data_IF_798559185125
#
_entry.id   IF_798559185125
#
_cell.length_a   1.000
_cell.length_b   1.000
_cell.length_c   1.000
_cell.angle_alpha   90.00
_cell.angle_beta   90.00
_cell.angle_gamma   90.00
#
_symmetry.space_group_name_H-M   'P 1'
#
loop_
_entity.id
_entity.type
_entity.pdbx_description
1 polymer ?
#
# COMPACT_ATOMS: atom_id res chain seq x y z
N UNK A 1 -11.19 9.52 9.68
CA UNK A 1 -12.36 9.51 9.15
C UNK A 1 -11.98 11.69 10.20
N UNK A 2 -12.47 12.26 9.59
CA UNK A 2 -12.91 13.94 10.04
C UNK A 2 -14.33 14.04 10.28
N UNK A 3 -14.74 13.44 11.26
CA UNK A 3 -15.82 14.20 12.02
C UNK A 3 -16.20 15.42 11.76
N UNK A 4 -16.59 15.65 10.58
CA UNK A 4 -17.56 16.92 10.51
C UNK A 4 -18.22 17.28 10.97
N UNK A 5 -18.77 18.54 11.29
CA UNK A 5 -20.68 18.54 12.21
C UNK A 5 -21.60 18.33 10.96
N UNK A 6 -21.47 17.38 10.36
CA UNK A 6 -22.83 17.15 9.39
C UNK A 6 -23.82 16.80 10.20
N UNK A 7 -25.40 16.93 10.44
CA UNK A 7 -26.05 16.00 10.50
C UNK A 7 -26.21 14.70 10.89
N UNK A 8 -25.50 13.91 9.58
CA UNK A 8 -25.64 12.38 9.33
C UNK A 8 -23.93 12.78 9.28
N UNK A 9 -23.35 11.64 9.95
CA UNK A 9 -21.92 11.25 9.90
C UNK A 9 -21.85 10.19 9.02
N UNK A 10 -20.67 10.44 7.87
CA UNK A 10 -19.86 9.45 7.11
C UNK A 10 -19.65 8.40 8.06
N UNK A 11 -19.91 7.45 7.18
CA UNK A 11 -19.11 6.02 8.06
C UNK A 11 -18.81 5.03 6.60
N UNK A 12 -19.18 5.54 5.29
CA UNK A 12 -18.10 4.93 4.43
C UNK A 12 -17.28 6.07 3.81
N UNK A 13 -16.08 5.24 2.80
CA UNK A 13 -15.57 5.94 1.63
C UNK A 13 -15.57 5.18 0.69
N UNK A 14 -16.26 6.46 -0.54
CA UNK A 14 -16.26 5.17 -1.68
C UNK A 14 -15.44 5.07 -2.32
N UNK A 15 -15.71 4.28 -3.21
CA UNK A 15 -13.85 3.38 -3.89
C UNK A 15 -14.96 3.57 -5.55
N UNK A 16 -14.07 4.52 -6.41
CA UNK A 16 -14.26 4.42 -7.95
C UNK A 16 -13.77 2.95 -8.72
N UNK A 17 -14.83 2.06 -9.34
CA UNK A 17 -14.00 1.46 -9.87
C UNK A 17 -14.01 1.22 -11.65
N UNK A 18 -13.35 1.07 -12.02
CA UNK A 18 -13.17 1.34 -13.59
C UNK A 18 -11.98 0.60 -14.80
N UNK A 19 -12.51 0.40 -15.96
CA UNK A 19 -11.15 0.09 -16.55
C UNK A 19 -10.87 0.97 -17.91
N UNK A 20 -9.78 0.48 -18.69
CA UNK A 20 -9.82 1.21 -20.02
C UNK A 20 -10.21 -0.15 -21.10
N UNK A 21 -11.31 0.71 -21.78
CA UNK A 21 -12.09 0.00 -23.04
C UNK A 21 -12.79 -1.04 -22.55
N UNK A 22 -12.97 -2.27 -22.63
CA UNK A 22 -14.02 -3.44 -21.81
C UNK A 22 -13.21 -4.06 -21.04
N UNK A 23 -13.84 -3.99 -19.25
CA UNK A 23 -12.78 -4.93 -18.13
C UNK A 23 -13.59 -6.47 -18.79
N UNK A 24 -12.19 -7.03 -18.02
CA UNK A 24 -12.68 -8.37 -17.65
C UNK A 24 -12.74 -8.44 -16.38
N UNK A 25 -14.09 -9.09 -15.78
CA UNK A 25 -14.12 -9.61 -14.62
C UNK A 25 -13.08 -10.76 -14.24
N UNK A 26 -12.41 -10.35 -13.34
CA UNK A 26 -11.95 -11.43 -12.54
C UNK A 26 -12.95 -12.29 -11.49
N UNK A 27 -12.92 -13.25 -11.67
CA UNK A 27 -13.33 -14.62 -10.86
C UNK A 27 -14.43 -14.39 -9.84
N UNK A 28 -14.78 -13.30 -9.02
CA UNK A 28 -15.68 -13.18 -8.02
C UNK A 28 -16.80 -12.32 -8.22
N UNK A 29 -17.88 -12.65 -7.52
CA UNK A 29 -19.07 -11.97 -7.49
C UNK A 29 -18.90 -11.33 -6.27
N UNK A 30 -18.38 -10.61 -5.59
CA UNK A 30 -18.48 -9.80 -4.96
C UNK A 30 -19.28 -8.60 -4.38
N UNK A 31 -19.89 -8.18 -2.95
CA UNK A 31 -20.51 -7.44 -2.42
C UNK A 31 -19.99 -6.03 -3.14
N UNK A 32 -20.50 -5.02 -3.46
CA UNK A 32 -20.11 -3.44 -3.49
C UNK A 32 -19.54 -2.97 -1.74
N UNK A 33 -20.40 -3.31 -0.79
CA UNK A 33 -19.91 -2.96 0.33
C UNK A 33 -18.63 -4.05 1.21
N UNK A 34 -17.77 -2.78 1.95
CA UNK A 34 -16.92 -3.53 2.31
C UNK A 34 -17.06 -3.45 3.57
N UNK A 35 -16.45 -4.12 4.86
CA UNK A 35 -16.52 -3.76 6.22
C UNK A 35 -15.07 -3.93 6.17
N UNK A 36 -14.46 -3.55 7.22
CA UNK A 36 -12.70 -3.47 7.38
C UNK A 36 -12.78 -3.59 9.18
N UNK A 37 -12.46 -3.86 10.15
CA UNK A 37 -12.15 -2.91 11.26
C UNK A 37 -10.92 -1.79 10.58
N UNK A 38 -10.88 -0.51 11.43
CA UNK A 38 -9.69 0.45 11.53
C UNK A 38 -8.82 -0.59 12.19
N UNK A 39 -7.45 -0.52 11.70
CA UNK A 39 -6.75 -0.63 13.06
C UNK A 39 -6.28 -0.17 14.24
N UNK A 40 -6.21 -0.70 15.15
CA UNK A 40 -5.90 -0.47 16.64
C UNK A 40 -4.74 0.59 16.37
N UNK A 41 -4.91 2.11 16.88
CA UNK A 41 -4.14 3.12 17.22
C UNK A 41 -2.72 2.62 17.44
N UNK A 42 -1.73 2.17 16.50
CA UNK A 42 -0.30 1.80 17.18
C UNK A 42 0.02 3.25 16.36
N UNK A 43 0.94 3.74 17.28
CA UNK A 43 1.20 5.00 17.55
C UNK A 43 1.90 5.91 16.16
N UNK A 44 2.09 5.19 15.31
CA UNK A 44 3.10 5.37 13.97
C UNK A 44 2.55 6.50 12.96
N UNK A 45 0.84 6.07 12.80
CA UNK A 45 0.20 6.88 11.45
C UNK A 45 -0.79 6.58 11.74
N UNK A 46 -1.56 7.98 11.78
CA UNK A 46 -2.80 8.15 12.17
C UNK A 46 -3.82 7.83 10.59
N UNK A 47 -3.49 7.44 9.50
CA UNK A 47 -3.96 7.57 8.58
C UNK A 47 -3.87 6.43 7.02
N UNK A 48 -2.94 5.36 8.24
CA UNK A 48 -3.08 4.02 7.60
C UNK A 48 -4.10 3.49 7.16
N UNK A 49 -4.66 3.00 5.99
CA UNK A 49 -5.23 2.06 5.29
C UNK A 49 -5.13 0.84 6.14
N UNK A 50 -5.95 0.23 6.54
CA UNK A 50 -5.97 -1.61 6.88
C UNK A 50 -5.59 -2.58 5.60
N UNK A 51 -4.40 -3.38 5.30
CA UNK A 51 -4.22 -3.92 4.84
C UNK A 51 -4.77 -4.99 4.00
N UNK A 52 -5.73 -5.45 4.63
CA UNK A 52 -6.72 -6.58 4.24
C UNK A 52 -7.87 -5.80 3.52
N UNK A 53 -8.00 -4.20 3.67
CA UNK A 53 -8.76 -3.03 2.58
C UNK A 53 -8.00 -3.48 0.99
N UNK A 54 -7.26 -2.95 1.18
CA UNK A 54 -6.27 -2.83 0.03
C UNK A 54 -5.74 -4.48 -0.47
N UNK A 55 -5.59 -5.30 -0.31
CA UNK A 55 -5.25 -7.18 -0.25
C UNK A 55 -7.13 -7.53 -1.04
N UNK A 56 -8.14 -7.10 -0.49
CA UNK A 56 -9.04 -7.78 -1.21
C UNK A 56 -9.56 -7.03 -2.80
N UNK A 57 -9.33 -5.60 -2.90
CA UNK A 57 -9.82 -5.30 -4.60
C UNK A 57 -8.26 -5.76 -4.99
N UNK A 58 -7.39 -5.90 -4.74
CA UNK A 58 -6.10 -6.59 -5.47
C UNK A 58 -6.54 -7.86 -6.16
N UNK A 59 -6.61 -9.03 -5.08
CA UNK A 59 -6.96 -10.20 -5.79
C UNK A 59 -8.59 -10.60 -6.46
N UNK A 60 -9.28 -9.39 -6.36
CA UNK A 60 -9.91 -9.92 -6.66
C UNK A 60 -10.10 -9.14 -8.13
N UNK A 61 -9.28 -8.15 -8.82
CA UNK A 61 -8.95 -7.55 -9.89
C UNK A 61 -7.61 -8.04 -10.90
N UNK A 62 -6.87 -9.02 -10.06
CA UNK A 62 -5.61 -8.95 -10.23
C UNK A 62 -4.88 -10.94 -10.48
N UNK A 63 -3.92 -11.38 -10.76
CA UNK A 63 -3.55 -12.65 -10.40
C UNK A 63 -2.15 -12.47 -9.76
N UNK A 64 -1.99 -13.82 -9.20
CA UNK A 64 -0.62 -13.57 -8.52
C UNK A 64 0.68 -13.27 -9.44
N UNK A 65 1.70 -12.40 -9.41
CA UNK A 65 2.75 -12.10 -10.20
C UNK A 65 1.97 -11.03 -11.43
N UNK A 66 0.75 -10.76 -10.89
CA UNK A 66 0.47 -9.43 -11.94
C UNK A 66 0.98 -7.79 -10.80
N UNK A 67 1.14 -6.77 -11.91
CA UNK A 67 1.78 -5.32 -11.59
C UNK A 67 0.65 -4.93 -10.84
N UNK A 68 1.01 -4.12 -10.07
CA UNK A 68 -0.20 -3.25 -9.14
C UNK A 68 0.57 -1.91 -9.13
N UNK A 69 -0.05 -0.77 -9.72
CA UNK A 69 0.11 0.62 -9.63
C UNK A 69 0.08 1.39 -8.89
N UNK A 70 0.92 1.85 -7.61
CA UNK A 70 0.08 2.65 -6.60
C UNK A 70 1.27 4.35 -6.85
N UNK A 71 0.29 4.77 -7.26
CA UNK A 71 1.15 6.37 -7.81
C UNK A 71 1.27 7.31 -6.69
N UNK A 72 0.39 6.89 -4.97
CA UNK A 72 0.62 7.47 -3.94
C UNK A 72 0.81 6.81 -3.08
N UNK A 73 1.77 6.02 -2.43
CA UNK A 73 1.90 5.34 -1.69
C UNK A 73 2.24 5.51 -0.34
N UNK A 74 2.09 6.60 0.10
CA UNK A 74 2.42 7.26 1.37
C UNK A 74 2.42 5.96 2.36
N UNK A 75 2.12 5.51 2.95
CA UNK A 75 3.04 4.61 4.53
C UNK A 75 3.26 3.27 3.88
N UNK A 76 3.37 2.69 2.70
CA UNK A 76 3.22 1.80 1.70
C UNK A 76 2.12 0.49 2.02
N UNK A 77 0.82 1.18 2.51
CA UNK A 77 0.08 -0.24 2.25
C UNK A 77 -0.29 -0.76 1.69
N UNK A 78 0.31 -0.68 0.18
CA UNK A 78 -0.13 -1.24 -0.99
C UNK A 78 0.66 -2.23 -1.31
N UNK A 79 2.15 -2.23 -0.93
CA UNK A 79 3.64 -2.63 -1.04
C UNK A 79 2.73 -4.13 -0.48
N UNK A 80 2.77 -3.93 1.26
CA UNK A 80 2.29 -5.07 2.44
C UNK A 80 1.30 -5.85 1.32
N UNK A 81 0.21 -5.59 0.83
CA UNK A 81 -1.10 -6.02 0.72
C UNK A 81 -0.54 -6.85 -0.48
N UNK A 82 0.60 -6.50 -1.66
CA UNK A 82 1.12 -7.01 -2.77
C UNK A 82 1.71 -7.94 -2.55
N UNK A 83 3.30 -7.88 -1.43
CA UNK A 83 3.37 -8.93 -0.83
C UNK A 83 2.83 -10.03 -0.13
N UNK A 84 1.68 -10.08 0.59
CA UNK A 84 0.81 -10.70 0.99
C UNK A 84 0.15 -11.43 0.11
N UNK A 85 0.03 -11.00 -0.98
CA UNK A 85 -1.09 -11.55 -2.08
C UNK A 85 -0.10 -11.83 -3.03
N UNK A 86 1.15 -12.06 -3.29
CA UNK A 86 2.16 -12.34 -4.48
C UNK A 86 1.96 -11.77 -5.81
N UNK A 87 1.49 -10.08 -5.04
CA UNK A 87 1.59 -9.47 -6.72
C UNK A 87 2.97 -8.59 -6.81
N UNK A 88 2.77 -8.20 -7.58
CA UNK A 88 4.70 -7.30 -8.02
C UNK A 88 3.71 -5.44 -7.37
N UNK A 89 4.30 -5.08 -6.75
CA UNK A 89 3.52 -3.81 -6.73
C UNK A 89 4.94 -2.62 -7.27
N UNK A 90 4.89 -1.38 -8.26
CA UNK A 90 5.04 -0.48 -8.39
C UNK A 90 4.82 0.73 -7.60
N UNK A 91 5.03 1.84 -7.08
CA UNK A 91 4.72 2.87 -5.74
C UNK A 91 5.33 3.83 -6.38
N UNK A 92 4.82 4.68 -6.01
CA UNK A 92 5.71 6.78 -6.52
C UNK A 92 4.99 6.90 -4.92
N UNK A 93 5.79 8.05 -4.40
CA UNK A 93 5.35 8.48 -3.14
C UNK A 93 6.61 9.86 -3.38
N UNK A 94 5.98 10.44 -3.25
CA UNK A 94 6.73 12.46 -3.55
C UNK A 94 7.34 13.04 -2.29
N UNK A 95 6.93 12.61 -0.71
CA UNK A 95 7.65 12.97 0.28
C UNK A 95 9.15 11.48 0.66
N UNK A 96 10.15 11.75 0.78
CA UNK A 96 10.90 11.26 1.03
C UNK A 96 11.11 10.58 2.17
N UNK A 97 10.75 10.92 3.35
CA UNK A 97 10.21 10.53 4.09
C UNK A 97 9.29 9.34 4.33
N UNK A 98 8.47 9.38 3.69
CA UNK A 98 7.42 8.13 3.71
C UNK A 98 8.43 7.51 2.77
N UNK A 99 9.45 7.74 1.91
CA UNK A 99 10.09 6.21 1.04
C UNK A 99 10.84 5.93 2.19
N UNK A 100 11.23 6.07 2.69
CA UNK A 100 12.03 5.33 4.02
C UNK A 100 10.85 4.54 4.67
N UNK A 101 9.83 5.13 5.25
CA UNK A 101 8.71 4.21 5.95
C UNK A 101 8.60 3.30 5.58
N UNK A 102 7.94 3.42 4.08
CA UNK A 102 7.96 2.18 2.95
C UNK A 102 8.72 0.87 2.71
N UNK A 103 10.26 1.41 2.65
CA UNK A 103 11.26 0.64 2.52
C UNK A 103 11.67 -0.12 4.11
N UNK A 104 11.40 0.62 5.25
CA UNK A 104 11.79 -0.09 6.24
C UNK A 104 10.07 -0.94 7.13
N UNK A 105 9.01 -0.67 6.39
CA UNK A 105 7.92 -1.48 6.97
C UNK A 105 8.10 -3.46 5.94
N UNK A 106 8.79 -2.77 4.66
CA UNK A 106 8.98 -3.69 3.49
C UNK A 106 9.80 -4.58 4.29
N UNK A 107 10.69 -4.63 4.85
CA UNK A 107 11.89 -4.94 5.35
C UNK A 107 11.77 -5.93 6.89
N UNK A 108 10.45 -5.14 7.47
CA UNK A 108 9.97 -5.81 8.56
C UNK A 108 8.65 -7.00 8.39
N UNK A 109 8.27 -6.46 7.62
CA UNK A 109 7.01 -7.38 6.81
C UNK A 109 7.92 -8.71 5.94
N UNK A 110 9.28 -8.70 5.55
CA UNK A 110 9.49 -9.73 4.46
C UNK A 110 10.64 -10.61 5.99
N UNK A 111 10.97 -9.82 6.63
CA UNK A 111 12.25 -10.53 7.93
C UNK A 111 13.37 -10.32 7.16
N UNK A 112 13.56 -9.69 6.41
CA UNK A 112 15.29 -9.40 5.81
C UNK A 112 15.27 -7.91 4.99
N UNK A 113 16.48 -7.33 5.21
CA UNK A 113 17.00 -6.04 4.61
C UNK A 113 17.61 -6.66 3.23
N UNK A 114 18.31 -8.39 3.11
CA UNK A 114 19.16 -8.29 2.05
C UNK A 114 18.93 -7.84 0.62
N UNK A 115 17.33 -8.10 0.38
CA UNK A 115 17.02 -7.60 -1.14
C UNK A 115 16.49 -5.85 -0.94
N UNK A 116 16.51 -5.02 0.15
CA UNK A 116 15.97 -4.13 -0.03
C UNK A 116 17.59 -3.36 -0.68
N UNK A 117 17.51 -2.56 -1.85
CA UNK A 117 18.50 -1.61 -2.31
C UNK A 117 17.90 -0.48 -2.69
N UNK A 118 19.06 0.47 -2.86
CA UNK A 118 18.43 2.09 -3.24
C UNK A 118 19.21 2.19 -4.43
N UNK A 119 18.75 2.81 -5.74
CA UNK A 119 19.63 3.66 -6.82
C UNK A 119 19.25 4.65 -6.41
N UNK A 120 20.55 5.79 -6.52
CA UNK A 120 20.61 6.97 -6.42
C UNK A 120 21.95 7.46 -7.68
N UNK A 121 21.10 8.48 -8.79
CA UNK A 121 22.49 9.06 -9.37
C UNK A 121 23.36 7.50 -10.59
N UNK A 122 22.67 6.35 -10.80
CA UNK A 122 23.10 5.54 -11.79
C UNK A 122 23.99 4.20 -10.51
N UNK A 123 24.28 4.73 -9.32
CA UNK A 123 24.79 4.06 -8.00
C UNK A 123 23.54 3.19 -7.42
N UNK A 124 23.82 1.60 -6.70
CA UNK A 124 22.91 0.81 -6.40
C UNK A 124 23.97 0.59 -4.77
N UNK A 125 22.91 0.66 -4.25
CA UNK A 125 23.45 0.33 -2.65
C UNK A 125 22.59 -0.37 -1.36
N UNK A 126 23.15 -0.86 -0.55
CA UNK A 126 21.75 -1.98 0.35
C UNK A 126 21.19 -0.45 1.25
N UNK A 127 19.96 -0.35 0.93
CA UNK A 127 19.10 0.60 1.96
C UNK A 127 19.82 0.82 3.29
N UNK A 128 20.40 -0.43 3.91
CA UNK A 128 20.63 -0.70 5.56
C UNK A 128 22.08 0.32 5.36
N UNK A 129 23.16 0.63 4.68
CA UNK A 129 24.09 1.28 4.21
C UNK A 129 24.18 2.48 4.13
N UNK A 130 22.59 3.23 3.47
CA UNK A 130 22.04 4.42 3.18
C UNK A 130 21.87 5.08 4.61
N UNK A 131 21.35 4.68 4.99
CA UNK A 131 20.85 5.22 6.79
C UNK A 131 21.71 5.49 7.51
N UNK A 132 22.98 5.06 7.60
CA UNK A 132 23.77 4.73 8.17
C UNK A 132 25.11 6.49 7.96
N UNK A 133 24.44 7.32 7.13
CA UNK A 133 25.45 8.38 6.59
C UNK A 133 24.77 9.46 6.97
N UNK A 134 24.22 9.81 7.55
CA UNK A 134 23.69 11.00 8.17
C UNK A 134 23.82 11.63 9.46
N UNK A 135 24.11 10.22 10.31
CA UNK A 135 24.81 10.61 11.80
C UNK A 135 26.28 11.42 11.71
#
# INVERSE_FOLDING_TARGET
MVLGRSPYQWQHEPCLYGWKKKGKHQWYKESTIWEFDKPKKNGDHPTMKPIPLLAYPIQNSSMANSVVLDPFGGSGSTLIACEQTDRICCTIELDEKFCDVIVKRYIEQVGSSEGATVQRNGVTCRFDKVVNVDE
#
